data_IF_491371155040
#
_entry.id   IF_491371155040
#
_cell.length_a   1.000
_cell.length_b   1.000
_cell.length_c   1.000
_cell.angle_alpha   90.00
_cell.angle_beta   90.00
_cell.angle_gamma   90.00
#
_symmetry.space_group_name_H-M   'P 1'
#
loop_
_entity.id
_entity.type
_entity.pdbx_description
1 polymer ?
#
# COMPACT_ATOMS: atom_id res chain seq x y z
N UNK A 1 -27.72 -31.15 -44.91
CA UNK A 1 -26.97 -30.88 -46.34
C UNK A 1 -27.21 -29.48 -46.27
N UNK A 2 -25.91 -28.42 -45.89
CA UNK A 2 -25.79 -27.54 -46.60
C UNK A 2 -24.33 -26.56 -45.98
N UNK A 3 -23.24 -26.92 -47.45
CA UNK A 3 -22.46 -26.09 -46.20
C UNK A 3 -21.94 -24.74 -46.95
N UNK A 4 -21.29 -23.92 -45.66
CA UNK A 4 -20.90 -22.27 -46.03
C UNK A 4 -19.57 -22.15 -45.98
N UNK A 5 -19.03 -21.68 -46.78
CA UNK A 5 -17.36 -22.05 -47.35
C UNK A 5 -16.92 -20.63 -46.67
N UNK A 6 -16.24 -20.98 -45.61
CA UNK A 6 -14.83 -20.19 -45.69
C UNK A 6 -14.27 -19.45 -46.59
N UNK A 7 -14.04 -18.02 -46.95
CA UNK A 7 -13.48 -17.04 -47.90
C UNK A 7 -12.04 -16.46 -47.35
N UNK A 8 -10.96 -17.22 -47.99
CA UNK A 8 -10.31 -16.37 -47.63
C UNK A 8 -9.27 -15.10 -48.44
N UNK A 9 -9.25 -13.89 -47.72
CA UNK A 9 -9.00 -13.06 -48.39
C UNK A 9 -7.40 -12.70 -47.93
N UNK A 10 -6.49 -13.04 -48.98
CA UNK A 10 -4.56 -12.63 -48.98
C UNK A 10 -5.03 -11.07 -49.22
N UNK A 11 -3.67 -10.21 -48.26
CA UNK A 11 -3.74 -9.29 -48.25
C UNK A 11 -1.98 -9.02 -48.55
N UNK A 12 -1.29 -8.79 -49.67
CA UNK A 12 -0.17 -8.43 -50.76
C UNK A 12 0.86 -7.78 -49.99
N UNK A 13 1.81 -8.10 -49.25
CA UNK A 13 2.96 -7.17 -49.05
C UNK A 13 3.38 -6.48 -50.39
N UNK A 14 3.80 -5.05 -49.96
CA UNK A 14 4.76 -4.14 -50.74
C UNK A 14 5.46 -3.73 -49.83
N UNK A 15 6.85 -4.49 -50.55
CA UNK A 15 8.33 -3.71 -49.92
C UNK A 15 8.59 -2.00 -50.68
N UNK A 16 8.72 -1.01 -50.11
CA UNK A 16 9.40 0.03 -50.48
C UNK A 16 10.40 0.61 -50.02
N UNK A 17 11.94 0.25 -50.68
CA UNK A 17 12.79 0.61 -50.36
C UNK A 17 13.24 2.11 -50.41
N UNK A 18 13.93 2.69 -49.86
CA UNK A 18 14.26 4.25 -49.97
C UNK A 18 15.21 4.64 -49.57
N UNK A 19 16.15 4.05 -50.22
CA UNK A 19 17.90 4.44 -50.05
C UNK A 19 18.11 6.12 -50.19
N UNK A 20 18.28 6.62 -49.06
CA UNK A 20 19.21 8.27 -49.21
C UNK A 20 19.94 8.26 -48.71
N UNK A 21 21.28 8.47 -49.57
CA UNK A 21 22.51 9.12 -49.27
C UNK A 21 22.68 10.40 -48.86
N UNK A 22 23.12 11.04 -48.02
CA UNK A 22 23.60 12.27 -47.85
C UNK A 22 24.48 12.67 -46.89
N UNK A 23 25.79 12.66 -47.14
CA UNK A 23 26.75 13.29 -46.99
C UNK A 23 26.68 13.67 -45.88
N UNK A 24 28.04 13.85 -44.75
CA UNK A 24 29.12 14.67 -43.94
C UNK A 24 29.07 16.34 -44.00
N UNK A 25 28.71 16.68 -42.32
CA UNK A 25 29.66 17.45 -42.14
C UNK A 25 29.41 17.96 -40.73
N UNK A 26 30.58 18.01 -39.63
CA UNK A 26 30.65 17.57 -38.80
C UNK A 26 30.45 19.09 -38.04
N UNK A 27 30.43 18.89 -36.20
CA UNK A 27 30.29 19.65 -35.48
C UNK A 27 30.47 18.87 -34.35
N UNK A 28 31.73 19.27 -33.60
CA UNK A 28 31.75 18.88 -31.84
C UNK A 28 30.92 19.62 -30.91
N UNK A 29 31.45 19.13 -29.43
CA UNK A 29 30.44 18.61 -28.61
C UNK A 29 29.93 19.75 -27.84
N UNK A 30 28.91 19.80 -26.90
CA UNK A 30 28.29 20.04 -26.33
C UNK A 30 27.40 19.49 -25.31
N UNK A 31 29.12 19.23 -24.15
CA UNK A 31 29.07 18.01 -23.12
C UNK A 31 27.30 18.63 -22.22
N UNK A 32 26.68 17.81 -22.18
CA UNK A 32 25.88 17.09 -21.07
C UNK A 32 26.28 16.63 -19.64
N UNK A 33 26.00 17.44 -18.81
CA UNK A 33 26.27 16.94 -17.35
C UNK A 33 25.69 15.75 -17.31
N UNK A 34 26.43 14.41 -17.02
CA UNK A 34 26.29 13.16 -16.62
C UNK A 34 25.87 13.63 -14.86
N UNK A 35 24.33 14.01 -14.85
CA UNK A 35 23.73 13.73 -13.27
C UNK A 35 24.30 12.00 -12.85
N UNK A 36 25.65 12.15 -12.39
CA UNK A 36 25.87 11.44 -11.20
C UNK A 36 24.86 10.85 -10.78
N UNK A 37 23.99 9.81 -10.65
CA UNK A 37 23.19 9.20 -9.85
C UNK A 37 23.91 8.47 -8.37
N UNK A 38 24.09 9.09 -7.61
CA UNK A 38 25.06 8.52 -6.48
C UNK A 38 23.73 7.74 -6.04
N UNK A 39 23.96 6.30 -5.72
CA UNK A 39 23.88 5.25 -5.69
C UNK A 39 24.21 5.63 -3.83
N UNK A 40 23.06 6.11 -3.26
CA UNK A 40 23.33 5.75 -1.64
C UNK A 40 23.35 4.22 -1.28
N UNK A 41 24.33 3.53 -0.48
CA UNK A 41 23.68 2.39 -0.18
C UNK A 41 23.36 2.26 0.81
N UNK A 42 22.06 1.01 0.88
CA UNK A 42 21.10 0.92 1.82
C UNK A 42 22.06 0.08 2.59
N UNK A 43 22.67 1.20 3.80
CA UNK A 43 23.30 0.46 4.83
C UNK A 43 21.87 -0.57 5.49
N UNK A 44 21.67 -1.79 5.62
CA UNK A 44 20.84 -2.23 6.34
C UNK A 44 21.81 -2.49 8.10
N UNK A 45 20.87 -1.70 8.69
CA UNK A 45 21.27 -1.18 9.92
C UNK A 45 21.02 -2.24 11.01
N UNK A 46 21.82 -3.07 11.13
CA UNK A 46 22.03 -3.91 12.35
C UNK A 46 21.36 -3.20 13.61
N UNK A 47 20.67 -4.15 14.39
CA UNK A 47 19.98 -3.34 15.67
C UNK A 47 21.18 -2.85 16.88
N UNK A 48 20.27 -1.94 17.13
CA UNK A 48 20.93 -1.03 18.35
C UNK A 48 21.21 0.19 18.34
N UNK A 49 21.37 0.94 16.78
CA UNK A 49 21.07 2.18 16.90
C UNK A 49 19.73 2.84 17.39
N UNK A 50 20.22 4.36 18.01
CA UNK A 50 19.13 4.46 18.66
C UNK A 50 18.80 5.81 17.48
N UNK A 51 17.42 6.19 16.60
CA UNK A 51 17.42 7.15 16.07
C UNK A 51 17.04 8.20 16.58
N UNK A 52 17.37 9.57 17.23
CA UNK A 52 16.86 10.49 17.80
C UNK A 52 15.35 11.25 17.44
N UNK A 53 14.99 11.09 18.26
CA UNK A 53 13.91 11.61 18.55
C UNK A 53 13.34 12.55 18.58
N UNK A 54 12.94 13.96 17.09
CA UNK A 54 12.48 15.18 17.08
C UNK A 54 10.84 15.52 17.49
N UNK A 55 10.59 15.69 18.51
CA UNK A 55 9.15 15.65 18.57
C UNK A 55 8.81 16.91 17.51
N UNK A 56 8.13 17.11 16.93
CA UNK A 56 7.30 18.03 16.17
C UNK A 56 6.08 18.67 16.82
N UNK A 57 6.12 18.26 17.94
CA UNK A 57 5.35 19.16 18.98
C UNK A 57 5.31 18.83 20.39
N UNK A 58 5.63 19.51 21.31
CA UNK A 58 5.88 19.52 22.75
C UNK A 58 4.93 18.78 23.65
N UNK A 59 3.45 19.32 22.81
CA UNK A 59 2.47 18.81 23.37
C UNK A 59 1.90 17.29 23.31
N UNK A 60 2.47 16.58 22.51
CA UNK A 60 2.47 15.03 22.63
C UNK A 60 3.07 13.99 23.10
N UNK A 61 4.22 14.93 23.86
CA UNK A 61 5.17 14.30 25.07
C UNK A 61 4.90 14.51 25.95
N UNK A 62 3.78 14.76 26.69
CA UNK A 62 3.45 14.96 27.85
C UNK A 62 2.30 13.81 28.06
N UNK A 63 1.89 13.39 27.27
CA UNK A 63 0.77 11.83 27.03
C UNK A 63 0.98 10.55 26.56
N UNK A 64 2.02 10.84 25.90
CA UNK A 64 2.79 9.25 25.54
C UNK A 64 2.32 7.92 26.53
N UNK A 65 2.22 6.93 26.36
CA UNK A 65 1.39 5.61 26.61
C UNK A 65 2.94 5.04 27.65
N UNK A 66 3.12 4.95 28.69
CA UNK A 66 4.10 4.56 29.83
C UNK A 66 4.74 3.06 28.81
N UNK A 67 3.69 2.67 28.34
CA UNK A 67 3.74 0.97 28.31
C UNK A 67 4.04 0.62 26.68
N UNK A 68 4.26 -0.12 25.92
CA UNK A 68 4.23 -0.41 24.88
C UNK A 68 3.14 0.14 23.86
N UNK A 69 3.10 0.72 22.66
CA UNK A 69 2.30 1.12 21.64
C UNK A 69 2.66 1.28 20.33
N UNK A 70 1.33 1.21 19.17
CA UNK A 70 1.77 1.59 18.07
C UNK A 70 1.56 3.22 17.20
N UNK A 71 2.55 3.81 16.66
CA UNK A 71 1.99 5.20 16.06
C UNK A 71 2.31 5.23 14.75
N UNK A 72 1.13 5.17 14.19
CA UNK A 72 1.25 5.67 12.40
C UNK A 72 0.95 6.73 12.02
N UNK A 73 1.67 7.21 11.76
CA UNK A 73 1.88 8.51 10.59
C UNK A 73 1.43 8.52 9.42
N UNK A 74 0.12 8.98 9.04
CA UNK A 74 -0.12 8.74 8.12
C UNK A 74 -0.01 9.86 6.42
N UNK A 75 0.79 11.07 7.25
CA UNK A 75 1.41 12.00 6.14
C UNK A 75 2.77 11.37 5.91
N UNK A 76 3.69 10.70 6.95
CA UNK A 76 4.55 9.93 6.83
C UNK A 76 4.65 8.70 6.02
N UNK A 77 3.31 8.19 5.97
CA UNK A 77 3.43 6.58 5.61
C UNK A 77 4.29 5.90 6.34
N UNK A 78 3.81 5.95 7.74
CA UNK A 78 5.10 5.39 8.72
C UNK A 78 4.37 4.61 10.01
N UNK A 79 4.73 3.46 10.70
CA UNK A 79 4.41 2.72 11.23
C UNK A 79 5.53 2.81 12.20
N UNK A 80 5.55 2.87 13.27
CA UNK A 80 6.51 3.01 14.94
C UNK A 80 6.09 2.03 15.52
N UNK A 81 6.79 1.12 16.23
CA UNK A 81 6.53 0.56 17.70
C UNK A 81 7.45 1.43 18.82
N UNK A 82 6.71 1.61 19.72
CA UNK A 82 6.98 2.65 21.00
C UNK A 82 7.23 1.92 22.45
N UNK A 83 8.05 2.41 23.12
CA UNK A 83 7.41 1.98 24.19
C UNK A 83 8.53 3.96 25.12
N UNK A 84 7.01 4.29 25.72
CA UNK A 84 7.29 5.80 26.33
C UNK A 84 8.02 6.62 24.98
N UNK A 85 8.92 7.14 25.34
CA UNK A 85 9.36 8.10 24.21
C UNK A 85 10.79 7.54 23.58
N UNK A 86 10.98 6.20 23.46
CA UNK A 86 11.76 5.13 22.81
C UNK A 86 11.14 4.32 21.39
N UNK A 87 11.85 4.92 20.25
CA UNK A 87 11.35 3.97 18.93
C UNK A 87 11.88 2.86 19.02
N UNK A 88 11.34 1.48 19.35
CA UNK A 88 11.60 0.29 19.17
C UNK A 88 12.11 -0.18 17.22
N UNK A 89 11.24 0.11 17.06
CA UNK A 89 11.41 -0.40 15.62
C UNK A 89 10.61 0.67 14.71
N UNK A 90 10.46 0.99 13.47
CA UNK A 90 9.91 1.53 12.56
C UNK A 90 10.06 1.15 10.74
N UNK A 91 8.62 0.98 10.07
CA UNK A 91 8.98 0.65 8.67
C UNK A 91 7.89 1.61 7.56
N UNK A 92 8.59 1.41 6.41
CA UNK A 92 7.12 2.17 5.61
C UNK A 92 5.82 1.41 5.81
N UNK A 93 4.98 1.96 5.80
CA UNK A 93 3.59 1.96 5.51
C UNK A 93 2.39 2.68 4.20
N UNK A 94 1.69 2.05 4.03
CA UNK A 94 0.95 2.71 3.00
C UNK A 94 -0.83 2.82 4.10
N UNK A 95 -1.26 3.78 3.72
CA UNK A 95 -2.60 4.42 4.34
C UNK A 95 -3.59 4.65 3.69
N UNK A 96 -4.46 4.81 3.97
CA UNK A 96 -6.38 5.55 3.21
C UNK A 96 -5.65 6.66 2.04
N UNK A 97 -6.45 6.46 1.05
CA UNK A 97 -6.06 7.70 -0.22
C UNK A 97 -6.69 8.44 0.00
N UNK A 98 -7.83 8.88 0.90
CA UNK A 98 -8.99 9.92 1.22
C UNK A 98 -9.98 9.56 -0.37
N UNK A 99 -9.71 8.71 -1.69
CA UNK A 99 -10.55 8.78 -2.65
C UNK A 99 -12.21 8.39 -2.29
N UNK A 100 -12.82 8.78 -3.04
CA UNK A 100 -14.25 8.94 -2.79
C UNK A 100 -15.11 7.53 -3.40
N UNK A 101 -15.54 6.99 -3.01
CA UNK A 101 -16.73 6.14 -4.04
C UNK A 101 -17.94 5.77 -3.91
N UNK A 102 -18.89 6.68 -4.64
CA UNK A 102 -20.27 6.56 -4.73
C UNK A 102 -20.64 5.16 -4.57
N UNK A 103 -21.87 4.68 -4.35
CA UNK A 103 -22.57 3.50 -4.47
C UNK A 103 -23.75 3.80 -5.65
N UNK A 104 -23.30 3.38 -6.92
CA UNK A 104 -24.58 3.24 -7.76
C UNK A 104 -26.19 3.16 -7.48
N UNK A 105 -25.85 1.92 -6.52
CA UNK A 105 -27.23 1.60 -6.20
C UNK A 105 -28.20 2.53 -5.42
N UNK A 106 -27.60 3.23 -4.54
CA UNK A 106 -28.02 4.86 -3.25
C UNK A 106 -27.23 5.69 -3.34
N UNK A 107 -27.96 7.16 -4.35
CA UNK A 107 -27.09 8.48 -4.43
C UNK A 107 -26.82 8.68 -3.32
N UNK A 108 -27.57 8.39 -1.94
CA UNK A 108 -26.89 9.34 -0.62
C UNK A 108 -25.70 8.47 0.13
N UNK A 109 -25.72 7.04 -0.43
CA UNK A 109 -24.57 6.14 0.41
C UNK A 109 -23.29 6.14 -0.52
N UNK A 110 -22.16 6.49 0.18
CA UNK A 110 -21.05 6.38 -0.25
C UNK A 110 -19.83 6.15 0.26
N UNK A 111 -18.72 5.57 0.06
CA UNK A 111 -17.51 5.52 0.91
C UNK A 111 -16.70 6.33 0.99
N UNK A 112 -15.49 6.73 1.62
CA UNK A 112 -14.02 7.42 1.76
C UNK A 112 -13.07 6.67 2.68
N UNK A 113 -12.19 6.50 1.28
CA UNK A 113 -11.26 5.40 1.41
C UNK A 113 -9.64 6.38 2.84
N UNK A 114 -10.52 6.83 3.97
CA UNK A 114 -9.37 7.16 5.02
C UNK A 114 -9.12 6.03 6.03
N UNK A 115 -7.71 6.18 6.52
CA UNK A 115 -7.40 5.66 7.57
C UNK A 115 -7.91 6.08 8.78
N UNK A 116 -8.70 5.94 9.75
CA UNK A 116 -9.57 6.76 10.49
C UNK A 116 -7.93 7.29 11.71
N UNK A 117 -8.47 8.50 11.87
CA UNK A 117 -7.35 9.13 13.00
C UNK A 117 -7.63 8.96 14.41
N UNK A 118 -6.74 8.86 15.35
CA UNK A 118 -7.31 8.82 16.61
C UNK A 118 -6.53 7.50 17.69
N UNK A 119 -6.76 7.34 18.45
CA UNK A 119 -6.46 6.29 19.64
C UNK A 119 -7.21 5.31 19.26
N UNK A 120 -6.90 4.04 19.32
CA UNK A 120 -7.49 2.91 18.87
C UNK A 120 -6.76 1.57 19.58
N UNK A 121 -6.99 0.20 20.24
CA UNK A 121 -6.54 -0.77 20.82
C UNK A 121 -6.42 -1.96 19.30
N UNK A 122 -5.30 -2.79 19.73
CA UNK A 122 -5.22 -4.01 18.76
C UNK A 122 -6.20 -4.97 19.36
N UNK A 123 -6.99 -5.11 19.00
CA UNK A 123 -8.29 -6.27 19.10
C UNK A 123 -8.48 -7.66 18.97
N UNK A 124 -7.27 -7.73 17.78
CA UNK A 124 -7.27 -9.33 17.15
C UNK A 124 -6.15 -9.34 16.43
N UNK A 125 -5.71 -10.31 16.58
CA UNK A 125 -4.57 -11.07 15.82
C UNK A 125 -4.97 -12.17 15.04
N UNK A 126 -4.59 -12.18 14.00
CA UNK A 126 -4.88 -13.89 12.81
C UNK A 126 -4.04 -13.81 11.90
N UNK A 127 -3.40 -14.81 11.81
CA UNK A 127 -2.65 -15.68 10.83
C UNK A 127 -3.64 -16.22 9.58
N UNK A 128 -2.79 -16.19 8.99
CA UNK A 128 -3.50 -16.59 7.29
C UNK A 128 -4.70 -15.80 7.10
N UNK A 129 -4.83 -14.55 7.11
CA UNK A 129 -6.33 -14.13 7.25
C UNK A 129 -7.33 -13.96 6.28
N UNK A 130 -8.17 -14.01 5.82
CA UNK A 130 -9.17 -13.97 4.57
C UNK A 130 -10.37 -13.24 5.00
N UNK A 131 -9.94 -12.13 3.57
CA UNK A 131 -10.52 -11.00 3.32
C UNK A 131 -12.61 -11.29 2.88
N UNK A 132 -13.19 -10.79 3.76
CA UNK A 132 -14.42 -11.09 3.61
C UNK A 132 -14.67 -9.29 2.87
N UNK A 133 -14.99 -9.39 1.39
CA UNK A 133 -14.55 -8.42 0.47
C UNK A 133 -15.99 -7.63 0.65
N UNK A 134 -15.50 -6.39 1.18
CA UNK A 134 -17.28 -5.62 0.84
C UNK A 134 -17.85 -5.07 -0.40
N UNK A 135 -19.12 -4.48 0.07
CA UNK A 135 -19.76 -3.98 -1.14
C UNK A 135 -19.26 -3.19 -2.41
N UNK A 136 -17.97 -2.20 -1.70
CA UNK A 136 -17.27 -1.42 -2.33
C UNK A 136 -16.57 -2.36 -3.21
N UNK A 137 -15.72 -3.03 -2.87
CA UNK A 137 -14.72 -3.47 -3.75
C UNK A 137 -15.40 -3.86 -4.77
N UNK A 138 -16.27 -5.34 -5.00
CA UNK A 138 -17.13 -5.16 -5.48
C UNK A 138 -17.36 -3.89 -7.27
N UNK A 139 -18.52 -2.97 -6.34
CA UNK A 139 -18.08 -2.11 -7.14
C UNK A 139 -17.75 -0.95 -7.85
N UNK A 140 -16.32 -0.91 -7.27
CA UNK A 140 -14.82 -0.64 -7.63
C UNK A 140 -14.65 -1.34 -9.03
N UNK A 141 -14.52 -2.37 -8.98
CA UNK A 141 -14.28 -3.25 -10.04
C UNK A 141 -15.33 -3.44 -10.94
N UNK A 142 -16.46 -2.84 -10.59
CA UNK A 142 -17.24 -3.14 -11.86
C UNK A 142 -18.00 -4.73 -11.88
N UNK A 143 -17.75 -5.10 -10.79
CA UNK A 143 -18.54 -6.60 -10.25
C UNK A 143 -20.19 -6.67 -9.55
N UNK A 144 -20.99 -7.37 -9.85
CA UNK A 144 -22.21 -7.19 -9.15
C UNK A 144 -21.86 -7.68 -7.45
N UNK A 145 -22.49 -7.03 -6.62
CA UNK A 145 -22.24 -7.34 -5.50
C UNK A 145 -23.05 -9.08 -4.73
N UNK A 146 -22.50 -9.83 -4.66
CA UNK A 146 -22.87 -11.36 -3.86
C UNK A 146 -23.46 -11.07 -2.80
N UNK A 147 -24.72 -11.80 -2.68
CA UNK A 147 -25.39 -12.05 -1.49
C UNK A 147 -25.51 -12.70 -0.98
N UNK A 148 -24.46 -13.77 -1.18
CA UNK A 148 -23.57 -15.41 -0.09
C UNK A 148 -22.51 -14.76 0.50
N UNK A 149 -22.55 -14.51 1.60
CA UNK A 149 -21.45 -14.71 2.43
C UNK A 149 -20.04 -15.33 1.83
N UNK A 150 -20.83 -16.49 1.47
CA UNK A 150 -19.18 -17.75 0.63
C UNK A 150 -18.45 -16.77 -0.63
N UNK A 151 -19.33 -16.06 -1.37
CA UNK A 151 -18.86 -15.46 -2.50
C UNK A 151 -17.95 -14.47 -2.16
N UNK A 152 -17.99 -14.02 -1.38
CA UNK A 152 -16.88 -12.84 -0.78
C UNK A 152 -15.70 -12.62 0.06
N UNK A 153 -15.25 -14.18 0.36
CA UNK A 153 -14.38 -14.65 1.00
C UNK A 153 -13.22 -14.90 -0.35
N UNK A 154 -11.91 -14.03 -0.13
CA UNK A 154 -10.88 -13.86 -0.37
C UNK A 154 -9.68 -14.05 0.06
N UNK A 155 -8.61 -15.17 -0.22
CA UNK A 155 -7.23 -15.93 0.58
C UNK A 155 -6.31 -14.88 0.20
N UNK A 156 -5.30 -14.72 0.61
CA UNK A 156 -3.55 -14.65 0.45
C UNK A 156 -3.74 -13.02 -0.25
N UNK A 157 -5.10 -12.09 0.18
CA UNK A 157 -4.74 -10.00 -0.20
C UNK A 157 -4.02 -9.61 0.46
N UNK A 158 -4.32 -10.32 2.21
CA UNK A 158 -4.02 -9.67 2.90
C UNK A 158 -2.59 -10.03 3.60
N UNK A 159 -1.65 -10.95 2.95
CA UNK A 159 -0.56 -11.43 3.39
C UNK A 159 -0.46 -12.51 4.62
N UNK A 160 0.64 -12.76 5.30
CA UNK A 160 0.35 -13.99 5.94
C UNK A 160 -0.18 -13.26 7.92
N UNK A 161 -0.40 -12.07 8.01
CA UNK A 161 -0.74 -12.04 8.85
C UNK A 161 -1.72 -10.20 9.50
N UNK A 162 -3.00 -10.42 10.06
CA UNK A 162 -3.49 -8.84 10.59
C UNK A 162 -3.53 -8.55 12.04
N UNK A 163 -3.39 -7.87 12.13
CA UNK A 163 -3.61 -6.73 13.58
C UNK A 163 -5.03 -5.77 13.41
N UNK A 164 -6.45 -6.65 13.71
CA UNK A 164 -7.80 -6.28 13.50
C UNK A 164 -7.23 -4.52 14.68
N UNK A 165 -8.32 -3.17 14.51
CA UNK A 165 -7.81 -2.24 15.73
C UNK A 165 -9.82 -2.04 15.66
N UNK A 166 -10.37 -2.46 14.74
CA UNK A 166 -11.59 -2.16 15.17
C UNK A 166 -12.40 -1.68 13.97
N UNK A 167 -14.11 -1.55 13.53
CA UNK A 167 -14.68 -1.38 12.86
C UNK A 167 -14.17 -1.91 11.13
N UNK A 168 -13.90 -2.89 11.42
CA UNK A 168 -13.12 -3.86 9.98
C UNK A 168 -11.81 -3.43 9.74
N UNK A 169 -11.05 -2.32 10.24
CA UNK A 169 -9.92 -1.95 9.52
C UNK A 169 -8.43 -2.84 10.34
N UNK A 170 -7.47 -3.08 9.58
CA UNK A 170 -6.23 -4.16 9.93
C UNK A 170 -5.32 -3.25 9.69
N UNK A 171 -4.04 -3.38 10.50
CA UNK A 171 -2.93 -3.87 9.90
C UNK A 171 -2.23 -4.53 9.22
N UNK A 172 -1.70 -4.96 7.93
CA UNK A 172 -1.36 -6.62 7.32
C UNK A 172 -1.12 -6.21 5.92
N UNK A 173 -0.60 -7.32 5.42
CA UNK A 173 0.31 -7.36 4.40
C UNK A 173 0.05 -6.75 2.63
N UNK A 174 0.73 -7.09 1.80
CA UNK A 174 0.22 -6.47 0.65
C UNK A 174 1.39 -7.43 -0.24
N UNK A 175 0.17 -7.29 -1.82
CA UNK A 175 0.69 -7.95 -2.96
C UNK A 175 1.53 -7.19 -3.54
N UNK A 176 1.15 -5.63 -3.28
CA UNK A 176 1.38 -4.78 -3.86
C UNK A 176 3.12 -3.71 -3.34
N UNK A 177 3.82 -4.39 -3.20
CA UNK A 177 5.03 -4.08 -2.72
C UNK A 177 5.22 -2.64 -2.99
N UNK A 178 5.33 -2.12 -4.55
CA UNK A 178 5.70 -1.09 -4.85
C UNK A 178 5.10 -0.07 -4.98
N UNK A 179 4.02 -0.05 -4.13
CA UNK A 179 2.97 0.95 -3.33
C UNK A 179 3.37 2.06 -1.90
N UNK A 180 4.09 0.36 -1.33
CA UNK A 180 4.53 0.74 0.04
C UNK A 180 5.14 2.68 0.09
N UNK A 181 4.68 3.49 1.04
CA UNK A 181 4.84 4.72 1.61
C UNK A 181 4.03 5.39 0.87
N UNK A 182 2.71 4.82 0.28
CA UNK A 182 1.82 6.30 -0.30
C UNK A 182 0.66 6.12 0.04
N UNK A 183 -0.43 7.24 -0.04
CA UNK A 183 -1.68 7.16 0.79
C UNK A 183 -2.53 5.96 -0.71
N UNK A 184 -3.04 4.87 -0.48
CA UNK A 184 -3.49 3.92 -1.76
C UNK A 184 -4.46 3.08 -1.27
N UNK A 185 -4.26 3.05 -0.04
CA UNK A 185 -5.55 2.06 0.72
C UNK A 185 -7.15 2.30 0.50
N UNK A 186 -7.82 1.42 1.43
CA UNK A 186 -9.31 2.21 1.45
C UNK A 186 -9.50 2.32 2.92
N UNK A 187 -8.44 2.72 3.56
CA UNK A 187 -8.35 2.62 5.00
C UNK A 187 -7.69 1.98 5.77
N UNK A 188 -7.38 0.19 5.52
CA UNK A 188 -6.28 -0.31 6.15
C UNK A 188 -4.88 0.18 6.13
N UNK A 189 -4.21 -0.17 6.85
CA UNK A 189 -2.69 0.22 7.15
C UNK A 189 -1.90 -1.26 6.65
N UNK A 190 -1.01 -1.14 5.42
CA UNK A 190 -0.17 -1.77 5.09
C UNK A 190 1.06 -1.72 5.06
N UNK A 191 1.99 -2.98 4.99
CA UNK A 191 2.77 -3.31 5.38
C UNK A 191 3.64 -4.31 4.55
N UNK A 192 4.99 -4.39 4.13
CA UNK A 192 5.54 -5.06 3.90
C UNK A 192 5.97 -6.69 4.71
N UNK A 193 6.29 -7.48 4.42
CA UNK A 193 5.99 -9.07 4.58
C UNK A 193 7.00 -9.23 5.84
N UNK A 194 8.03 -8.80 6.31
CA UNK A 194 8.97 -8.82 7.45
C UNK A 194 8.61 -7.53 8.37
N UNK A 195 8.02 -6.16 7.83
CA UNK A 195 7.85 -5.35 8.87
C UNK A 195 6.42 -6.17 9.82
N UNK A 196 5.43 -6.82 8.73
CA UNK A 196 4.10 -6.72 9.82
C UNK A 196 4.68 -8.35 10.25
N UNK A 197 5.31 -8.86 9.96
CA UNK A 197 5.48 -10.27 11.12
C UNK A 197 6.33 -10.07 12.00
N UNK A 198 7.29 -8.56 12.04
CA UNK A 198 7.91 -8.00 13.39
C UNK A 198 6.74 -7.58 14.20
N UNK A 199 5.84 -6.20 13.16
CA UNK A 199 4.91 -5.77 14.10
C UNK A 199 3.67 -7.21 14.91
N UNK A 200 3.65 -7.91 14.12
CA UNK A 200 2.45 -8.54 14.76
C UNK A 200 2.85 -9.65 15.73
N UNK A 201 4.53 -10.04 15.70
CA UNK A 201 4.60 -10.82 16.85
C UNK A 201 5.37 -10.06 18.31
N UNK A 202 5.50 -9.12 18.11
CA UNK A 202 6.19 -8.07 19.02
C UNK A 202 4.58 -7.21 19.73
N UNK A 203 3.51 -7.20 19.15
CA UNK A 203 2.69 -5.90 19.55
C UNK A 203 1.21 -7.07 20.00
N UNK A 204 1.47 -7.21 21.84
CA UNK A 204 0.11 -8.05 22.22
C UNK A 204 -1.02 -7.72 22.09
N UNK A 205 -2.24 -8.31 22.05
CA UNK A 205 -3.67 -7.54 21.75
C UNK A 205 -3.42 -6.63 23.20
N UNK A 206 -4.50 -5.82 23.16
CA UNK A 206 -4.76 -4.47 24.20
C UNK A 206 -4.21 -3.48 23.81
N UNK A 207 -2.91 -3.84 23.18
CA UNK A 207 -1.79 -2.69 22.42
C UNK A 207 -2.41 -1.55 22.36
N UNK A 208 -2.10 -0.55 22.64
CA UNK A 208 -2.78 1.08 22.05
C UNK A 208 -1.90 1.00 20.38
N UNK A 209 -2.90 1.85 19.51
CA UNK A 209 -2.64 2.30 18.21
C UNK A 209 -2.65 3.85 18.05
N UNK A 210 -1.83 4.22 17.86
CA UNK A 210 -2.24 6.04 17.83
C UNK A 210 -1.75 6.18 16.18
N UNK A 211 -2.84 6.72 15.85
CA UNK A 211 -3.07 7.19 14.27
C UNK A 211 -3.47 8.82 14.52
N UNK A 212 -2.70 9.58 13.36
CA UNK A 212 -2.49 10.78 13.13
C UNK A 212 -2.40 11.47 11.71
#
# INVERSE_FOLDING_TARGET
>A
MTRCLYRHSRVTLLLSLLVVLATTLGASPTGTPKRATTMIPVTTKTQGEEIPFYPSSPGLLATAPKGLYLVVDTAQNRVSLRKGNRILYSAVASTGSGARLQDPRNPTHGWVFDTPRGVFTISSKIKNPSWNKPDWAFIEEGQPVPTQSKDRIETGVLGDYALGFGKGYFIHGTLYTRMLGTNVTHGCIRLGDEPLEYVFHHVPLGTTLIIF
#
